data_IF_145081897337
#
_entry.id   IF_145081897337
#
_cell.length_a   1.000
_cell.length_b   1.000
_cell.length_c   1.000
_cell.angle_alpha   90.00
_cell.angle_beta   90.00
_cell.angle_gamma   90.00
#
_symmetry.space_group_name_H-M   'P 1'
#
loop_
_entity.id
_entity.type
_entity.pdbx_description
1 polymer ?
#
# COMPACT_ATOMS: atom_id res chain seq x y z
N UNK A 1 9.00 2.90 3.66
CA UNK A 1 7.24 3.55 3.71
C UNK A 1 7.51 4.89 4.04
N UNK A 2 6.89 5.24 3.32
CA UNK A 2 6.41 7.02 3.07
C UNK A 2 5.23 7.61 4.31
N UNK A 3 4.88 8.05 5.29
CA UNK A 3 3.61 8.51 5.57
C UNK A 3 3.53 10.02 5.63
N UNK A 4 2.15 10.74 4.93
CA UNK A 4 2.02 11.69 4.94
C UNK A 4 1.22 12.20 5.84
N UNK A 5 1.38 12.87 7.09
CA UNK A 5 0.01 13.34 7.85
C UNK A 5 -0.62 14.06 7.62
N UNK A 6 -1.68 14.34 7.92
CA UNK A 6 -2.20 15.47 8.16
C UNK A 6 -3.40 15.63 9.27
N UNK A 7 -2.95 15.41 10.53
CA UNK A 7 -3.59 16.02 11.66
C UNK A 7 -4.26 14.33 12.05
N UNK A 8 -5.65 14.10 11.92
CA UNK A 8 -6.62 13.01 11.97
C UNK A 8 -6.64 11.92 10.68
N UNK A 9 -5.97 12.10 9.77
CA UNK A 9 -5.76 11.39 8.67
C UNK A 9 -4.89 10.86 8.42
N UNK A 10 -3.89 9.87 7.83
CA UNK A 10 -2.33 9.60 7.42
C UNK A 10 -2.23 8.87 6.38
N UNK A 11 -1.84 9.26 5.38
CA UNK A 11 -1.69 8.70 4.08
C UNK A 11 -0.71 7.98 4.27
N UNK A 12 -0.65 6.66 3.76
CA UNK A 12 0.67 5.59 3.93
C UNK A 12 1.03 5.17 2.63
N UNK A 13 2.10 5.17 1.90
CA UNK A 13 2.87 4.78 0.83
C UNK A 13 3.96 3.77 1.37
N UNK A 14 3.55 2.41 1.17
CA UNK A 14 4.53 1.41 1.08
C UNK A 14 4.44 0.75 0.10
N UNK A 15 5.71 0.58 0.26
CA UNK A 15 6.57 -0.99 -1.03
C UNK A 15 6.79 -2.33 -0.30
N UNK A 16 6.47 -3.21 -0.74
CA UNK A 16 6.83 -4.11 -0.56
C UNK A 16 7.21 -5.42 -1.81
N UNK A 17 8.44 -5.44 -1.63
CA UNK A 17 9.32 -6.31 -2.40
C UNK A 17 9.06 -7.58 -1.99
N UNK A 18 8.41 -8.49 -3.18
CA UNK A 18 8.03 -9.95 -3.03
C UNK A 18 9.05 -10.85 -3.98
N UNK A 19 9.72 -11.78 -3.07
CA UNK A 19 10.75 -12.91 -3.91
C UNK A 19 10.15 -13.78 -3.63
N UNK A 20 9.86 -14.97 -4.95
CA UNK A 20 9.58 -16.31 -4.61
C UNK A 20 10.75 -17.28 -5.15
N UNK A 21 10.77 -18.14 -4.75
CA UNK A 21 11.97 -19.00 -4.27
C UNK A 21 11.16 -20.53 -5.31
N UNK A 22 10.83 -20.31 -6.58
CA UNK A 22 10.71 -21.39 -7.56
C UNK A 22 11.18 -20.80 -8.86
N UNK A 23 12.17 -21.56 -9.25
CA UNK A 23 13.02 -21.91 -10.53
C UNK A 23 12.48 -21.27 -11.96
N UNK A 24 11.05 -20.63 -12.21
CA UNK A 24 10.55 -20.22 -13.44
C UNK A 24 9.72 -19.15 -13.90
N UNK A 25 9.36 -18.27 -12.53
CA UNK A 25 9.37 -17.28 -13.36
C UNK A 25 9.29 -16.11 -11.92
N UNK A 26 10.59 -15.56 -12.54
CA UNK A 26 11.17 -13.96 -11.68
C UNK A 26 9.98 -12.97 -11.90
N UNK A 27 9.02 -13.28 -11.31
CA UNK A 27 7.87 -12.57 -10.18
C UNK A 27 8.42 -11.56 -9.43
N UNK A 28 9.37 -10.59 -9.64
CA UNK A 28 9.88 -9.62 -8.48
C UNK A 28 8.58 -8.57 -8.71
N UNK A 29 7.30 -9.11 -7.47
CA UNK A 29 6.22 -8.21 -7.82
C UNK A 29 7.12 -6.72 -6.43
N UNK A 30 7.31 -5.77 -6.96
CA UNK A 30 7.09 -4.45 -6.39
C UNK A 30 5.89 -4.30 -6.23
N UNK A 31 5.20 -4.61 -4.78
CA UNK A 31 3.74 -3.60 -4.99
C UNK A 31 4.09 -2.46 -4.25
N UNK A 32 3.31 -1.33 -4.99
CA UNK A 32 2.97 -0.73 -4.29
C UNK A 32 1.61 -0.62 -3.68
N UNK A 33 1.33 -0.44 -2.00
CA UNK A 33 0.08 0.01 -1.83
C UNK A 33 -0.10 2.06 -0.92
N UNK A 34 -1.02 1.98 -1.09
CA UNK A 34 -1.53 2.95 -1.03
C UNK A 34 -2.45 3.22 0.49
N UNK A 35 -2.25 3.06 1.64
CA UNK A 35 -3.90 3.21 2.64
C UNK A 35 -3.62 4.25 3.40
N UNK A 36 -4.68 4.80 3.71
CA UNK A 36 -5.34 5.64 4.73
C UNK A 36 -5.69 5.09 6.26
N UNK A 37 -5.29 5.49 7.02
CA UNK A 37 -5.48 6.18 8.67
C UNK A 37 -6.31 6.86 8.88
N UNK A 38 -7.56 6.85 10.17
CA UNK A 38 -8.05 7.84 10.56
C UNK A 38 -7.77 7.40 12.34
N UNK A 39 -7.63 8.52 12.77
CA UNK A 39 -7.29 8.35 14.45
C UNK A 39 -8.19 9.26 14.97
N UNK A 40 -9.18 8.11 15.54
CA UNK A 40 -10.21 7.78 16.17
C UNK A 40 -10.64 7.19 17.49
N UNK A 41 -11.24 8.10 18.67
CA UNK A 41 -10.63 8.38 20.24
C UNK A 41 -9.68 7.85 20.17
N UNK A 42 -8.36 8.45 19.97
CA UNK A 42 -6.77 8.01 19.85
C UNK A 42 -6.30 6.88 18.90
N UNK A 43 -7.00 6.33 18.50
CA UNK A 43 -6.45 5.08 17.91
C UNK A 43 -6.52 5.36 16.56
N UNK A 44 -5.83 4.95 15.67
CA UNK A 44 -5.70 4.73 14.33
C UNK A 44 -6.55 3.39 13.96
N UNK A 45 -7.43 4.02 13.00
CA UNK A 45 -8.31 2.58 12.05
C UNK A 45 -7.98 2.90 10.50
N UNK A 46 -7.78 1.84 9.87
CA UNK A 46 -7.56 2.09 8.75
C UNK A 46 -9.57 2.21 7.99
N UNK A 47 -9.31 3.18 7.07
CA UNK A 47 -10.22 4.08 6.41
C UNK A 47 -9.92 3.36 5.17
N UNK A 48 -9.18 3.25 4.08
CA UNK A 48 -8.87 2.72 3.03
C UNK A 48 -7.64 1.63 3.07
N UNK A 49 -8.06 0.49 2.55
CA UNK A 49 -7.20 -0.89 1.87
C UNK A 49 -7.06 -0.87 1.19
N UNK A 50 -6.17 0.09 0.18
CA UNK A 50 -5.95 -0.82 -0.98
C UNK A 50 -4.16 -0.44 -1.31
N UNK A 51 -4.09 -2.09 -1.85
CA UNK A 51 -2.99 -2.97 -1.87
C UNK A 51 -2.04 -2.90 -2.97
N UNK A 52 -3.24 -2.28 -3.81
CA UNK A 52 -2.57 -1.98 -5.36
C UNK A 52 -1.95 -0.52 -5.71
N UNK A 53 -2.39 0.39 -4.61
CA UNK A 53 -2.25 1.42 -5.00
C UNK A 53 -2.35 2.38 -6.10
N UNK A 54 -1.30 2.95 -6.61
CA UNK A 54 -1.96 3.67 -8.36
C UNK A 54 -2.13 2.66 -9.07
N UNK A 55 -1.78 1.32 -9.12
CA UNK A 55 -1.76 0.55 -10.04
C UNK A 55 -3.17 0.36 -10.67
N UNK A 56 -4.32 0.00 -9.68
CA UNK A 56 -4.99 0.30 -10.11
C UNK A 56 -5.88 1.08 -11.32
N UNK A 57 -5.09 2.23 -11.64
CA UNK A 57 -5.66 2.94 -12.50
C UNK A 57 -4.28 3.10 -13.82
N UNK A 58 -3.93 1.66 -14.43
CA UNK A 58 -3.28 1.22 -15.57
C UNK A 58 -3.90 0.41 -16.15
N UNK A 59 -4.23 0.80 -17.43
CA UNK A 59 -4.65 0.10 -18.20
C UNK A 59 -4.44 -1.48 -18.62
N UNK A 60 -3.98 -2.05 -18.35
CA UNK A 60 -3.78 -3.37 -18.19
C UNK A 60 -4.69 -4.21 -17.92
N UNK A 61 -5.57 -4.60 -18.79
CA UNK A 61 -6.72 -5.55 -19.02
C UNK A 61 -6.45 -6.73 -19.50
#
# INVERSE_FOLDING_TARGET
MVILDAGDTALVLSRTLLGADREEKVYSMDRRATYVFTKRAGKWLCAVDNSYGTDVLSEDS
#
